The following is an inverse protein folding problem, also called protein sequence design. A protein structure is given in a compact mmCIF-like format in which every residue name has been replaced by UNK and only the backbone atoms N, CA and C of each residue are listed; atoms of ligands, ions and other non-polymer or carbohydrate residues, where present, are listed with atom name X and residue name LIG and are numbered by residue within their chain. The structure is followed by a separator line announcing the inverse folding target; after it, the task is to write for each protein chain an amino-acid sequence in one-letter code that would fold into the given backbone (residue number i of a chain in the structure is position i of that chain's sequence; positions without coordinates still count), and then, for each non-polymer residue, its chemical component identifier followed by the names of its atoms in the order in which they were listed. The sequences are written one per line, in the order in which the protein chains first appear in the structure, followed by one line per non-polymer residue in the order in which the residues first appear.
data_IF_070526584320
#
_entry.id   IF_070526584320
#
_cell.length_a   1.000
_cell.length_b   1.000
_cell.length_c   1.000
_cell.angle_alpha   90.00
_cell.angle_beta   90.00
_cell.angle_gamma   90.00
#
_symmetry.space_group_name_H-M   'P 1'
#
loop_
_entity.id
_entity.type
_entity.pdbx_description
1 polymer ?
#
# COMPACT_ATOMS: atom_id res chain seq x y z
N UNK A 1 -35.78 30.14 21.78
CA UNK A 1 -35.48 29.06 20.93
C UNK A 1 -34.05 28.40 21.12
N UNK A 2 -33.93 27.42 21.38
CA UNK A 2 -33.02 26.86 22.16
C UNK A 2 -32.44 26.05 20.96
N UNK A 3 -30.92 26.87 20.38
CA UNK A 3 -30.42 25.91 19.57
C UNK A 3 -29.44 25.02 20.47
N UNK A 4 -29.98 23.48 20.60
CA UNK A 4 -29.13 22.48 21.10
C UNK A 4 -28.14 22.38 19.71
N UNK A 5 -26.82 22.66 19.60
CA UNK A 5 -25.90 21.99 19.10
C UNK A 5 -25.46 20.92 19.60
N UNK A 6 -25.54 19.95 18.47
CA UNK A 6 -25.25 18.50 18.61
C UNK A 6 -23.67 18.46 18.73
N UNK A 7 -23.13 18.26 19.49
CA UNK A 7 -21.65 17.94 19.85
C UNK A 7 -21.45 16.76 19.10
N UNK A 8 -20.89 16.81 18.26
CA UNK A 8 -20.44 15.35 17.29
C UNK A 8 -19.58 15.06 18.54
N UNK A 9 -20.12 13.56 18.99
CA UNK A 9 -18.98 12.84 19.68
C UNK A 9 -17.59 12.29 18.78
N UNK A 10 -16.55 13.03 18.97
CA UNK A 10 -15.09 12.12 18.27
C UNK A 10 -15.39 10.43 18.20
N UNK A 11 -15.35 9.87 18.07
CA UNK A 11 -15.20 8.55 18.24
C UNK A 11 -13.91 8.65 17.86
N UNK A 12 -13.05 7.87 19.47
CA UNK A 12 -11.60 7.53 19.66
C UNK A 12 -11.19 6.49 18.74
N UNK A 13 -9.73 6.94 17.73
CA UNK A 13 -9.62 5.82 17.15
C UNK A 13 -8.97 4.44 17.94
N UNK A 14 -8.69 4.65 19.16
CA UNK A 14 -8.53 3.71 19.81
C UNK A 14 -9.79 3.28 20.76
N UNK A 15 -10.17 2.55 20.27
CA UNK A 15 -11.90 1.64 20.91
C UNK A 15 -11.39 0.89 22.20
N UNK A 16 -9.93 0.14 22.34
CA UNK A 16 -9.43 -0.97 23.16
C UNK A 16 -10.03 -2.31 22.89
N UNK A 17 -10.71 -2.66 21.78
CA UNK A 17 -11.30 -4.12 21.62
C UNK A 17 -10.93 -5.28 20.95
N UNK A 18 -9.46 -4.83 20.57
CA UNK A 18 -8.61 -6.14 20.70
C UNK A 18 -7.32 -5.92 21.28
N UNK A 19 -7.76 -5.29 22.73
CA UNK A 19 -6.44 -5.65 23.71
C UNK A 19 -6.13 -7.21 23.73
N UNK A 20 -7.02 -7.95 23.69
CA UNK A 20 -7.26 -9.65 24.08
C UNK A 20 -6.65 -10.22 23.04
N UNK A 21 -5.93 -9.92 22.02
CA UNK A 21 -5.48 -10.45 21.26
C UNK A 21 -6.33 -11.21 19.55
N UNK A 22 -6.99 -10.13 18.89
CA UNK A 22 -8.50 -10.49 18.42
C UNK A 22 -8.56 -8.82 17.82
N UNK A 23 -9.12 -8.83 16.61
CA UNK A 23 -9.47 -7.76 15.70
C UNK A 23 -10.65 -7.98 14.58
N UNK A 24 -11.28 -7.38 14.61
CA UNK A 24 -12.63 -7.32 13.96
C UNK A 24 -12.21 -7.14 11.67
N UNK A 25 -12.37 -7.93 11.40
CA UNK A 25 -12.41 -7.40 9.84
C UNK A 25 -13.58 -6.72 9.29
N UNK A 26 -13.04 -6.47 7.86
CA UNK A 26 -14.27 -5.19 7.68
C UNK A 26 -15.88 -5.46 7.38
N UNK A 27 -16.22 -7.01 7.50
CA UNK A 27 -17.29 -7.53 7.13
C UNK A 27 -17.59 -7.92 8.81
N UNK A 28 -16.95 -7.43 10.18
CA UNK A 28 -17.12 -7.73 10.91
C UNK A 28 -17.03 -8.74 12.00
N UNK A 29 -15.95 -9.91 10.83
CA UNK A 29 -16.06 -11.19 11.76
C UNK A 29 -15.24 -10.94 12.30
N UNK A 30 -14.39 -11.93 13.78
CA UNK A 30 -13.56 -11.40 14.47
C UNK A 30 -12.22 -12.64 14.17
N UNK A 31 -11.07 -11.81 14.04
CA UNK A 31 -10.07 -13.09 13.63
C UNK A 31 -8.65 -12.50 14.92
N UNK A 32 -8.28 -13.90 14.87
CA UNK A 32 -6.89 -13.25 15.78
C UNK A 32 -5.81 -12.43 14.76
N UNK A 33 -4.98 -11.58 15.78
CA UNK A 33 -4.19 -10.78 15.26
C UNK A 33 -3.05 -11.52 14.88
N UNK A 34 -2.48 -12.81 15.02
CA UNK A 34 -1.63 -13.15 14.71
C UNK A 34 -2.04 -14.29 13.46
N UNK A 35 -3.30 -14.34 12.95
CA UNK A 35 -3.85 -14.87 12.03
C UNK A 35 -3.29 -14.53 10.16
N UNK A 36 -3.00 -15.36 9.29
CA UNK A 36 -2.44 -15.54 8.32
C UNK A 36 -2.74 -14.11 6.99
N UNK A 37 -4.95 -13.81 7.23
CA UNK A 37 -4.87 -12.74 7.35
C UNK A 37 -4.56 -11.06 7.62
N UNK A 38 -4.38 -11.02 8.58
CA UNK A 38 -3.29 -9.98 9.57
C UNK A 38 -1.72 -9.98 8.85
N UNK A 39 -1.64 -10.99 8.68
CA UNK A 39 0.23 -11.16 8.47
C UNK A 39 -0.10 -10.66 6.76
N UNK A 40 -0.95 -11.05 5.91
CA UNK A 40 -0.83 -10.77 4.74
C UNK A 40 -0.92 -8.97 4.59
N UNK A 41 -2.09 -8.53 5.72
CA UNK A 41 -2.48 -7.31 5.55
C UNK A 41 -1.40 -6.30 6.29
N UNK A 42 -0.95 -6.73 7.16
CA UNK A 42 0.39 -6.43 8.02
C UNK A 42 1.99 -5.68 6.76
N UNK A 43 1.79 -6.91 5.89
CA UNK A 43 3.12 -6.95 4.98
C UNK A 43 2.42 -6.00 3.95
N UNK A 44 1.35 -5.93 3.16
CA UNK A 44 0.66 -4.85 2.09
C UNK A 44 0.94 -3.41 3.05
N UNK A 45 0.64 -3.28 3.93
CA UNK A 45 0.79 -2.57 5.10
C UNK A 45 2.28 -1.49 4.89
N UNK A 46 3.13 -2.85 5.02
CA UNK A 46 4.61 -2.60 5.10
C UNK A 46 4.74 -2.18 3.85
N UNK A 47 4.79 -2.74 3.03
CA UNK A 47 5.08 -2.30 1.78
C UNK A 47 4.42 -0.84 1.06
N UNK A 48 3.52 -0.48 1.11
CA UNK A 48 2.89 0.19 0.90
C UNK A 48 3.44 1.34 1.63
N UNK A 49 3.93 1.72 2.86
CA UNK A 49 4.93 2.40 3.67
C UNK A 49 5.93 2.91 3.09
N UNK A 50 6.91 1.36 2.75
CA UNK A 50 8.06 2.11 1.76
C UNK A 50 7.92 2.56 0.81
N UNK A 51 6.55 2.33 -0.25
CA UNK A 51 6.63 2.80 -1.27
C UNK A 51 6.43 4.34 -1.22
N UNK A 52 5.48 5.03 -0.29
CA UNK A 52 5.46 5.78 0.07
C UNK A 52 6.80 6.56 0.20
N UNK A 53 7.77 6.41 1.29
CA UNK A 53 8.72 6.80 1.55
C UNK A 53 9.87 6.98 0.11
N UNK A 54 9.54 5.82 -0.72
CA UNK A 54 10.35 6.42 -2.18
C UNK A 54 9.44 7.28 -2.21
N UNK A 55 8.13 7.36 -2.87
CA UNK A 55 7.49 9.00 -3.38
C UNK A 55 8.05 10.24 -2.75
N UNK A 56 8.07 10.33 -1.81
CA UNK A 56 8.81 10.89 0.03
C UNK A 56 10.45 11.97 -0.57
N UNK A 57 11.28 11.06 -1.45
CA UNK A 57 12.57 10.92 -1.68
C UNK A 57 12.34 11.61 -3.16
N UNK A 58 11.70 11.46 -4.30
CA UNK A 58 11.35 11.66 -5.91
C UNK A 58 11.56 12.97 -5.72
N UNK A 59 12.71 13.74 -6.91
CA UNK A 59 12.42 14.86 -6.81
C UNK A 59 12.03 15.15 -8.33
N UNK A 60 11.53 16.48 -8.61
CA UNK A 60 10.57 17.06 -9.12
C UNK A 60 10.41 16.55 -10.28
N UNK A 61 11.33 15.87 -11.39
CA UNK A 61 11.69 15.58 -12.43
C UNK A 61 11.00 14.10 -12.30
N UNK A 62 11.01 13.54 -11.46
CA UNK A 62 9.79 12.26 -11.25
C UNK A 62 8.84 11.77 -11.20
N UNK A 63 8.31 13.18 -12.13
CA UNK A 63 6.57 13.18 -11.69
C UNK A 63 5.56 11.58 -12.26
N UNK A 64 6.32 11.20 -13.34
CA UNK A 64 5.79 10.23 -13.80
C UNK A 64 6.15 9.20 -13.01
N UNK A 65 6.94 8.80 -12.52
CA UNK A 65 7.08 7.56 -11.51
C UNK A 65 6.62 7.76 -10.15
N UNK A 66 6.30 8.65 -9.67
CA UNK A 66 5.61 9.07 -8.48
C UNK A 66 3.92 9.15 -8.58
N UNK A 67 3.51 9.36 -10.03
CA UNK A 67 2.41 8.63 -9.97
C UNK A 67 1.93 7.24 -10.51
N UNK A 68 2.89 6.90 -10.77
CA UNK A 68 3.14 5.21 -10.59
C UNK A 68 3.03 4.28 -9.51
N UNK A 69 3.75 5.16 -8.78
CA UNK A 69 3.77 4.47 -7.18
C UNK A 69 2.40 4.82 -6.41
N UNK A 70 2.25 5.67 -6.47
CA UNK A 70 0.98 6.55 -5.99
C UNK A 70 -0.20 5.47 -6.15
N UNK A 71 -0.25 4.88 -7.59
CA UNK A 71 -1.36 4.11 -8.18
C UNK A 71 -0.99 2.92 -7.36
N UNK A 72 0.57 2.25 -7.24
CA UNK A 72 0.41 1.22 -6.66
C UNK A 72 0.58 1.08 -5.42
N UNK A 73 0.19 2.75 -4.37
CA UNK A 73 -0.02 2.27 -3.43
C UNK A 73 -1.82 2.29 -3.26
N UNK A 74 -2.77 3.02 -4.07
CA UNK A 74 -4.07 3.15 -4.44
C UNK A 74 -4.69 1.37 -4.78
N UNK A 75 -3.94 0.35 -5.34
CA UNK A 75 -3.37 -0.69 -5.57
C UNK A 75 -3.51 -1.36 -4.69
N UNK A 76 -2.54 -1.67 -3.83
CA UNK A 76 -2.48 -1.81 -2.80
C UNK A 76 -3.53 -2.39 -1.14
N UNK A 77 -3.83 -0.53 -1.36
CA UNK A 77 -4.75 -0.22 -0.46
C UNK A 77 -6.56 -1.48 -0.66
N UNK A 78 -6.65 -0.77 -2.06
CA UNK A 78 -7.72 -1.88 -2.58
C UNK A 78 -7.71 -3.62 -2.29
N UNK A 79 -6.38 -3.54 -2.82
CA UNK A 79 -6.53 -5.41 -2.52
C UNK A 79 -6.65 -5.58 -1.03
N UNK A 80 -6.16 -5.14 0.09
CA UNK A 80 -5.82 -5.31 1.25
C UNK A 80 -7.55 -4.94 1.67
N UNK A 81 -8.46 -4.10 1.69
CA UNK A 81 -9.81 -4.47 1.42
C UNK A 81 -10.50 -5.12 0.94
N UNK A 82 -9.99 -5.57 -0.41
CA UNK A 82 -10.71 -7.01 -0.48
C UNK A 82 -10.42 -8.10 0.40
N UNK A 83 -8.92 -8.50 1.09
CA UNK A 83 -8.52 -9.21 1.48
C UNK A 83 -9.38 -9.34 3.48
N UNK A 84 -9.49 -8.23 3.87
CA UNK A 84 -10.29 -7.77 4.97
C UNK A 84 -11.87 -7.85 4.47
N UNK A 85 -12.17 -8.24 3.53
CA UNK A 85 -13.96 -8.59 3.25
C UNK A 85 -14.54 -7.20 3.57
N UNK A 86 -13.64 -6.28 2.72
CA UNK A 86 -14.79 -4.76 2.87
C UNK A 86 -15.70 -5.01 1.95
N UNK A 87 -17.36 -4.62 2.32
CA UNK A 87 -18.70 -4.35 1.68
C UNK A 87 -18.32 -3.88 0.32
N UNK A 88 -18.42 -4.30 -0.76
CA UNK A 88 -19.05 -3.55 -2.06
C UNK A 88 -17.16 -3.30 -2.93
N UNK A 89 -15.84 -3.62 -2.03
CA UNK A 89 -14.94 -3.38 -2.72
C UNK A 89 -14.57 -4.55 -3.70
N UNK A 90 -13.90 -4.53 -5.12
CA UNK A 90 -13.72 -5.26 -5.51
C UNK A 90 -12.00 -5.52 -6.42
N UNK A 91 -11.15 -6.11 -6.19
CA UNK A 91 -10.05 -5.73 -6.81
C UNK A 91 -10.15 -5.42 -8.64
N UNK A 92 -10.14 -4.56 -9.14
CA UNK A 92 -9.85 -4.56 -10.36
C UNK A 92 -8.46 -5.30 -11.14
N UNK A 93 -8.93 -6.26 -12.44
CA UNK A 93 -7.83 -6.68 -13.04
C UNK A 93 -6.91 -5.82 -13.66
N UNK A 94 -7.46 -4.65 -14.47
CA UNK A 94 -7.02 -3.73 -14.60
C UNK A 94 -5.85 -3.32 -14.18
N UNK A 95 -5.66 -3.06 -12.73
CA UNK A 95 -4.46 -2.76 -11.72
C UNK A 95 -3.26 -3.47 -12.15
N UNK A 96 -3.35 -5.16 -12.37
CA UNK A 96 -2.32 -6.23 -12.75
C UNK A 96 -2.10 -5.91 -14.28
N UNK A 97 -2.68 -5.11 -15.21
CA UNK A 97 -2.68 -5.22 -16.56
C UNK A 97 -1.76 -3.62 -17.06
N UNK A 98 -1.72 -2.58 -16.16
CA UNK A 98 -1.18 -1.64 -15.71
C UNK A 98 -0.20 -1.21 -14.98
N UNK A 99 0.14 -2.30 -14.40
CA UNK A 99 1.37 -2.54 -13.95
C UNK A 99 2.45 -3.47 -14.69
N UNK A 100 1.49 -4.29 -15.64
CA UNK A 100 2.36 -5.03 -16.64
C UNK A 100 2.80 -4.14 -17.64
N UNK A 101 2.27 -3.54 -18.09
CA UNK A 101 2.32 -2.86 -19.59
C UNK A 101 3.75 -1.41 -18.38
N UNK A 102 3.65 -0.79 -17.52
CA UNK A 102 4.62 0.17 -16.84
C UNK A 102 5.79 -0.94 -16.44
N UNK A 103 5.73 -1.94 -15.89
CA UNK A 103 7.37 -3.26 -15.93
C UNK A 103 7.52 -3.01 -17.65
N UNK A 104 6.99 -3.48 -18.72
CA UNK A 104 7.28 -3.31 -20.06
C UNK A 104 7.97 -2.15 -20.17
N UNK A 105 7.26 -0.86 -20.37
CA UNK A 105 8.22 0.41 -20.71
C UNK A 105 9.93 0.40 -19.97
N UNK A 106 9.60 0.00 -18.55
CA UNK A 106 10.63 0.11 -17.74
C UNK A 106 11.90 -0.63 -18.57
N UNK A 107 11.66 -1.59 -18.43
CA UNK A 107 12.35 -3.02 -18.94
C UNK A 107 13.17 -2.57 -20.71
N UNK A 108 12.31 -1.79 -21.35
CA UNK A 108 12.23 -1.55 -23.06
C UNK A 108 13.66 -0.64 -22.81
N UNK A 109 13.08 0.71 -21.41
CA UNK A 109 14.30 1.85 -21.07
C UNK A 109 15.52 1.53 -20.76
N UNK A 110 15.54 0.25 -19.82
CA UNK A 110 17.15 -0.03 -19.64
C UNK A 110 17.73 -1.31 -20.38
N UNK A 111 16.98 -1.70 -21.69
CA UNK A 111 17.72 -2.66 -22.27
C UNK A 111 18.95 -2.68 -22.71
N UNK A 112 19.62 -1.23 -22.88
CA UNK A 112 21.00 -0.91 -23.16
C UNK A 112 21.93 -1.03 -22.39
N UNK A 113 21.32 -0.29 -20.90
CA UNK A 113 21.77 -0.76 -19.66
C UNK A 113 22.28 -1.82 -18.76
N UNK A 114 20.96 -2.75 -19.66
CA UNK A 114 21.39 -4.31 -18.62
C UNK A 114 22.66 -5.26 -19.15
N UNK A 115 23.52 -5.18 -17.64
CA UNK A 115 24.99 -6.13 -17.84
C UNK A 115 24.45 -7.46 -18.00
N UNK A 116 23.49 -7.89 -17.10
CA UNK A 116 23.16 -9.39 -17.32
C UNK A 116 23.50 -9.71 -15.95
N UNK A 117 24.00 -9.25 -14.98
CA UNK A 117 24.64 -9.21 -13.70
C UNK A 117 23.43 -9.10 -12.46
N UNK A 118 23.34 -9.60 -11.37
CA UNK A 118 22.42 -9.53 -10.23
C UNK A 118 23.22 -8.15 -9.77
N UNK A 119 22.40 -7.56 -9.66
CA UNK A 119 23.07 -6.23 -8.48
C UNK A 119 22.54 -6.21 -7.59
N UNK A 120 23.14 -5.72 -6.52
CA UNK A 120 22.82 -5.70 -5.28
C UNK A 120 22.21 -4.45 -4.79
N UNK A 121 21.36 -4.61 -3.98
CA UNK A 121 20.37 -2.97 -3.37
C UNK A 121 21.53 -2.50 -2.85
N UNK A 122 21.60 -1.15 -3.31
CA UNK A 122 22.93 -0.25 -3.12
C UNK A 122 22.75 1.12 -4.02
N UNK A 123 24.32 1.88 -4.31
CA UNK A 123 24.27 2.94 -4.75
C UNK A 123 23.35 4.56 -3.91
N UNK A 124 22.70 4.83 -4.57
CA UNK A 124 21.79 6.39 -4.58
C UNK A 124 20.87 5.75 -3.03
N UNK A 125 20.34 7.12 -2.17
CA UNK A 125 19.38 6.51 -0.70
C UNK A 125 18.61 6.05 -1.58
N UNK A 126 18.01 6.58 -2.37
CA UNK A 126 16.26 6.09 -3.75
C UNK A 126 16.78 5.06 -3.89
N UNK A 127 17.72 4.28 -4.21
CA UNK A 127 17.79 3.20 -5.27
C UNK A 127 18.12 2.23 -3.93
N UNK A 128 18.71 2.36 -3.04
CA UNK A 128 18.33 1.32 -1.99
C UNK A 128 17.09 1.19 -1.01
N UNK A 129 16.38 2.51 -0.88
CA UNK A 129 15.08 2.29 -0.60
C UNK A 129 14.02 1.29 -1.41
N UNK A 130 14.14 1.71 -2.94
CA UNK A 130 13.00 0.92 -3.52
C UNK A 130 14.01 -0.86 -3.85
N UNK A 131 14.97 -0.94 -3.48
CA UNK A 131 15.47 -2.33 -3.15
C UNK A 131 15.06 -3.25 -2.19
N UNK A 132 14.60 -2.34 -1.11
CA UNK A 132 13.32 -2.85 0.20
C UNK A 132 12.20 -3.16 -0.13
N UNK A 133 11.42 -2.35 -1.07
CA UNK A 133 10.15 -2.16 -1.48
C UNK A 133 9.84 -3.59 -2.57
#
# INVERSE_FOLDING_TARGET
MDKKQKKQKMNSISTKTGDCGQTSLANGERVAKDSLVMEVVGTLDELSSWVGLVIAHLEDNFSSQEDILSQIQQDLYQLSAVIVQAPQVKFKKLALDQLEEHSAVLEKEMAGSWQGKFLHPGGTKLAAQLGVA
#
